data_IF_175403250108
#
_entry.id   IF_175403250108
#
_cell.length_a   1.000
_cell.length_b   1.000
_cell.length_c   1.000
_cell.angle_alpha   90.00
_cell.angle_beta   90.00
_cell.angle_gamma   90.00
#
_symmetry.space_group_name_H-M   'P 1'
#
loop_
_entity.id
_entity.type
_entity.pdbx_description
1 polymer ?
#
# COMPACT_ATOMS: atom_id res chain seq x y z
N UNK A 1 -9.33 21.58 -3.14
CA UNK A 1 -8.20 20.26 -3.59
C UNK A 1 -9.04 19.44 -3.11
N UNK A 2 -9.99 18.84 -3.60
CA UNK A 2 -10.19 17.48 -3.34
C UNK A 2 -10.52 16.87 -5.18
N UNK A 3 -11.32 17.69 -5.37
CA UNK A 3 -12.30 17.55 -6.70
C UNK A 3 -10.87 17.25 -8.37
N UNK A 4 -10.14 17.77 -8.06
CA UNK A 4 -9.28 17.66 -9.21
C UNK A 4 -8.89 16.73 -9.76
N UNK A 5 -8.55 15.71 -8.87
CA UNK A 5 -8.64 14.21 -9.17
C UNK A 5 -9.35 13.20 -9.53
N UNK A 6 -10.98 13.77 -9.80
CA UNK A 6 -11.89 12.53 -10.41
C UNK A 6 -11.54 11.25 -10.25
N UNK A 7 -11.17 11.32 -8.87
CA UNK A 7 -11.38 9.51 -8.05
C UNK A 7 -12.59 9.41 -7.71
N UNK A 8 -13.25 8.29 -8.65
CA UNK A 8 -14.83 8.31 -7.88
C UNK A 8 -15.13 6.47 -8.32
N UNK A 9 -15.26 5.90 -7.12
CA UNK A 9 -15.80 4.27 -7.40
C UNK A 9 -14.39 3.53 -7.37
N UNK A 10 -13.39 4.18 -6.87
CA UNK A 10 -12.24 3.77 -6.72
C UNK A 10 -11.40 3.52 -5.33
N UNK A 11 -11.13 1.99 -5.25
CA UNK A 11 -10.85 0.78 -3.73
C UNK A 11 -9.64 1.94 -3.07
N UNK A 12 -10.32 2.23 -1.77
CA UNK A 12 -9.60 3.05 -1.03
C UNK A 12 -7.67 2.74 -1.30
N UNK A 13 -7.27 1.95 -1.74
CA UNK A 13 -5.61 1.72 -1.84
C UNK A 13 -5.56 2.43 -3.03
N UNK A 14 -5.98 2.90 -4.06
CA UNK A 14 -5.74 3.64 -5.27
C UNK A 14 -6.09 5.36 -4.80
N UNK A 15 -6.87 5.28 -4.29
CA UNK A 15 -7.05 6.77 -3.60
C UNK A 15 -5.56 7.90 -2.76
N UNK A 16 -4.89 6.38 -1.69
CA UNK A 16 -3.83 6.39 -1.80
C UNK A 16 -2.51 6.99 -2.00
N UNK A 17 -2.84 5.87 -3.25
CA UNK A 17 -1.69 6.19 -4.38
C UNK A 17 -1.58 7.70 -5.36
N UNK A 18 -2.71 7.88 -5.54
CA UNK A 18 -3.03 8.99 -6.22
C UNK A 18 -2.13 10.23 -5.46
N UNK A 19 -3.15 10.12 -4.39
CA UNK A 19 -2.35 11.52 -2.83
C UNK A 19 -1.06 11.23 -2.73
N UNK A 20 -0.57 10.25 -2.53
CA UNK A 20 1.33 9.93 -2.60
C UNK A 20 1.32 10.59 -3.92
N UNK A 21 1.26 10.65 -5.63
CA UNK A 21 1.56 11.31 -6.31
C UNK A 21 1.59 12.82 -6.57
N UNK A 22 0.79 13.19 -5.55
CA UNK A 22 0.13 14.49 -5.52
C UNK A 22 1.24 15.49 -4.65
N UNK A 23 1.24 15.18 -3.40
CA UNK A 23 2.04 15.41 -2.51
C UNK A 23 3.47 15.16 -2.99
N UNK A 24 4.40 14.25 -3.64
CA UNK A 24 5.59 13.85 -3.94
C UNK A 24 6.26 15.30 -5.50
N UNK A 25 5.04 15.40 -5.79
CA UNK A 25 5.04 16.55 -7.33
C UNK A 25 5.84 17.83 -6.72
N UNK A 26 5.11 18.06 -5.25
CA UNK A 26 5.61 19.21 -4.58
C UNK A 26 6.59 19.26 -4.18
N UNK A 27 7.35 18.07 -3.62
CA UNK A 27 8.95 17.58 -3.28
C UNK A 27 9.94 17.70 -4.42
N UNK A 28 10.80 17.66 -4.21
CA UNK A 28 12.18 17.57 -4.63
C UNK A 28 12.66 15.66 -4.87
N UNK A 29 11.64 15.12 -4.49
CA UNK A 29 11.60 13.76 -5.29
C UNK A 29 11.86 13.18 -6.42
N UNK A 30 12.97 12.51 -7.12
CA UNK A 30 12.88 12.05 -8.37
C UNK A 30 11.27 11.19 -8.89
N UNK A 31 10.95 11.24 -10.32
CA UNK A 31 9.96 11.49 -10.71
C UNK A 31 10.32 9.48 -10.78
N UNK A 32 11.23 9.18 -11.70
CA UNK A 32 11.49 7.91 -11.27
C UNK A 32 11.69 6.81 -10.14
N UNK A 33 12.07 7.30 -9.38
CA UNK A 33 11.98 6.74 -7.70
C UNK A 33 10.24 6.57 -7.37
N UNK A 34 9.59 7.95 -6.74
CA UNK A 34 8.44 7.68 -7.22
C UNK A 34 7.26 6.79 -8.01
N UNK A 35 7.90 6.68 -9.41
CA UNK A 35 6.72 5.25 -9.88
C UNK A 35 7.78 4.06 -9.57
N UNK A 36 8.73 4.27 -9.26
CA UNK A 36 9.37 2.82 -8.89
C UNK A 36 8.70 1.92 -7.35
N UNK A 37 8.76 3.42 -6.39
CA UNK A 37 7.65 3.09 -5.40
C UNK A 37 6.80 2.68 -5.11
N UNK A 38 5.70 3.07 -6.09
CA UNK A 38 4.32 2.81 -6.38
C UNK A 38 4.27 1.55 -7.37
N UNK A 39 5.29 0.50 -7.62
CA UNK A 39 5.20 -0.28 -8.80
C UNK A 39 5.03 -0.13 -9.91
N UNK A 40 5.17 1.20 -10.66
CA UNK A 40 4.99 1.15 -11.70
C UNK A 40 6.12 1.60 -12.91
N UNK A 41 6.37 0.47 -13.80
CA UNK A 41 7.55 0.77 -14.69
C UNK A 41 7.20 2.14 -15.43
N UNK A 42 8.40 3.24 -15.36
CA UNK A 42 8.37 4.20 -15.82
C UNK A 42 8.62 4.23 -17.35
N UNK A 43 7.61 5.11 -17.89
CA UNK A 43 8.36 5.24 -19.44
C UNK A 43 9.55 5.48 -19.69
N UNK A 44 10.37 5.98 -18.72
CA UNK A 44 11.55 6.43 -18.90
C UNK A 44 12.42 5.15 -19.55
N UNK A 45 12.72 4.59 -20.47
CA UNK A 45 13.59 3.72 -21.39
C UNK A 45 14.45 3.18 -20.35
N UNK A 46 15.35 1.94 -21.17
CA UNK A 46 16.57 1.29 -20.69
C UNK A 46 17.57 1.31 -19.94
N UNK A 47 17.86 2.86 -19.76
CA UNK A 47 17.85 3.56 -18.81
C UNK A 47 17.69 3.88 -17.55
N UNK A 48 16.63 3.70 -16.88
CA UNK A 48 16.24 3.54 -15.85
C UNK A 48 15.90 2.24 -14.93
N UNK A 49 15.98 1.07 -15.62
CA UNK A 49 16.75 0.03 -15.17
C UNK A 49 18.21 0.20 -14.61
N UNK A 50 19.22 0.75 -14.81
CA UNK A 50 20.44 0.53 -14.60
C UNK A 50 20.73 1.20 -13.25
N UNK A 51 21.43 0.07 -12.57
CA UNK A 51 21.65 -0.18 -11.42
C UNK A 51 20.44 -0.12 -10.39
N UNK A 52 20.73 -1.16 -9.45
CA UNK A 52 19.63 -1.73 -8.16
C UNK A 52 19.59 -0.15 -7.41
N UNK A 53 18.22 0.10 -7.33
CA UNK A 53 17.88 1.21 -6.58
C UNK A 53 18.63 1.14 -5.28
N UNK A 54 19.41 1.02 -4.75
CA UNK A 54 20.08 1.03 -2.93
C UNK A 54 18.80 1.50 -1.91
N UNK A 55 18.19 0.89 -1.66
CA UNK A 55 17.43 1.14 -0.16
C UNK A 55 18.12 2.11 0.77
N UNK A 56 19.32 2.78 1.03
CA UNK A 56 19.45 4.08 1.52
C UNK A 56 18.89 5.26 0.18
N UNK A 57 18.97 5.53 -0.53
CA UNK A 57 18.43 5.95 -1.75
C UNK A 57 16.95 6.43 -1.75
N UNK A 58 16.60 5.27 -1.55
CA UNK A 58 15.10 4.96 -1.37
C UNK A 58 14.30 5.57 -0.48
N UNK A 59 15.02 5.56 0.90
CA UNK A 59 15.08 5.83 2.36
C UNK A 59 15.15 7.18 2.33
N UNK A 60 16.02 7.90 1.92
CA UNK A 60 15.86 9.28 2.24
C UNK A 60 15.02 9.85 0.85
N UNK A 61 14.82 9.66 0.04
CA UNK A 61 13.55 9.62 -0.94
C UNK A 61 12.12 9.99 -0.81
N UNK A 62 11.81 8.86 0.62
CA UNK A 62 10.52 8.68 1.36
C UNK A 62 10.25 9.27 1.90
N UNK A 63 11.55 9.82 2.92
CA UNK A 63 11.71 10.83 3.74
C UNK A 63 11.02 12.36 3.78
N UNK A 64 11.23 12.62 2.27
CA UNK A 64 10.29 13.67 1.87
C UNK A 64 9.14 13.93 1.81
N UNK A 65 8.44 12.13 2.10
CA UNK A 65 7.30 12.34 1.84
C UNK A 65 6.39 13.16 3.57
N UNK A 66 5.31 14.01 4.07
CA UNK A 66 5.42 14.49 4.84
C UNK A 66 4.60 13.62 5.93
N UNK A 67 4.65 13.30 7.05
CA UNK A 67 4.37 12.45 8.06
C UNK A 67 2.98 12.87 8.41
N UNK A 68 1.92 12.39 8.43
CA UNK A 68 0.53 12.46 8.25
C UNK A 68 0.05 12.80 10.55
N UNK A 69 0.05 13.50 11.16
CA UNK A 69 -0.38 14.32 11.99
C UNK A 69 -1.58 13.71 12.37
N UNK A 70 -2.52 12.36 12.62
CA UNK A 70 -3.80 11.90 13.20
C UNK A 70 -3.54 11.88 14.48
N UNK A 71 -4.46 12.47 15.09
CA UNK A 71 -4.60 12.23 16.18
C UNK A 71 -5.12 11.67 16.46
N UNK A 72 -5.96 10.69 16.23
CA UNK A 72 -6.84 9.47 16.23
C UNK A 72 -5.83 8.04 16.65
N UNK A 73 -4.36 8.04 16.31
CA UNK A 73 -3.37 7.67 16.35
C UNK A 73 -2.65 7.70 17.50
N UNK A 74 -3.27 8.61 18.38
CA UNK A 74 -2.35 9.06 20.01
C UNK A 74 -3.35 7.90 20.72
N UNK A 75 -4.15 7.51 20.78
CA UNK A 75 -5.14 6.49 21.38
C UNK A 75 -4.52 4.98 21.12
N UNK A 76 -5.04 4.31 22.31
CA UNK A 76 -3.97 2.74 22.26
C UNK A 76 -5.48 1.89 21.09
N UNK A 77 -5.33 1.26 20.39
CA UNK A 77 -5.77 0.88 19.23
C UNK A 77 -7.29 0.56 19.43
N UNK A 78 -8.30 0.29 19.21
CA UNK A 78 -9.16 -0.39 19.76
C UNK A 78 -8.96 -1.83 19.29
N UNK A 79 -9.12 -2.94 20.42
CA UNK A 79 -9.28 -4.44 20.20
C UNK A 79 -9.79 -4.78 18.65
N UNK A 80 -8.60 -5.85 18.08
CA UNK A 80 -8.74 -6.58 16.62
C UNK A 80 -10.09 -6.66 16.85
N UNK A 81 -10.90 -6.26 16.03
CA UNK A 81 -12.64 -7.37 15.81
C UNK A 81 -12.14 -8.35 15.33
N UNK A 82 -10.78 -7.99 14.36
CA UNK A 82 -10.69 -9.96 13.69
C UNK A 82 -10.02 -10.74 14.97
N UNK A 83 -10.31 -11.09 16.31
CA UNK A 83 -9.62 -11.91 16.23
C UNK A 83 -9.30 -13.06 15.40
N UNK A 84 -7.84 -13.59 15.61
CA UNK A 84 -7.24 -14.77 14.92
C UNK A 84 -8.12 -16.14 15.04
N UNK A 85 -8.65 -16.98 14.47
CA UNK A 85 -8.99 -18.17 14.59
C UNK A 85 -8.38 -18.90 14.87
N UNK A 86 -9.16 -19.85 15.83
CA UNK A 86 -8.52 -20.37 16.89
C UNK A 86 -7.93 -21.96 16.58
N UNK A 87 -7.16 -22.51 16.62
CA UNK A 87 -6.95 -23.98 16.02
C UNK A 87 -8.07 -25.10 15.61
N UNK A 88 -8.63 -24.39 16.86
CA UNK A 88 -10.27 -25.75 16.05
C UNK A 88 -11.02 -25.19 15.48
N UNK A 89 -11.24 -23.69 14.98
CA UNK A 89 -11.71 -22.97 13.66
C UNK A 89 -11.23 -23.64 13.11
N UNK A 90 -10.10 -23.41 12.43
CA UNK A 90 -9.34 -23.71 11.61
C UNK A 90 -9.41 -25.22 11.11
N UNK A 91 -9.25 -26.11 12.33
CA UNK A 91 -9.53 -27.68 12.17
C UNK A 91 -10.67 -27.61 11.41
N UNK A 92 -12.02 -26.75 11.93
CA UNK A 92 -13.41 -27.24 11.60
C UNK A 92 -13.66 -27.11 10.08
N UNK A 93 -13.44 -25.71 9.90
CA UNK A 93 -12.84 -25.25 8.26
C UNK A 93 -12.42 -26.52 7.51
N UNK A 94 -11.12 -26.82 7.75
CA UNK A 94 -10.98 -27.68 7.24
C UNK A 94 -11.44 -28.96 6.62
N UNK A 95 -12.08 -29.48 7.58
CA UNK A 95 -12.86 -30.65 7.92
C UNK A 95 -14.04 -30.56 7.06
N UNK A 96 -15.14 -28.80 7.24
CA UNK A 96 -15.85 -28.53 6.28
C UNK A 96 -15.79 -28.69 4.85
N UNK A 97 -14.74 -28.04 4.74
CA UNK A 97 -13.77 -28.66 3.09
C UNK A 97 -13.71 -29.31 2.71
N UNK A 98 -12.74 -31.02 3.40
CA UNK A 98 -13.09 -32.08 2.96
C UNK A 98 -14.56 -32.96 2.79
N UNK A 99 -14.90 -32.72 3.58
CA UNK A 99 -16.20 -33.03 3.54
C UNK A 99 -17.33 -32.74 2.25
N UNK A 100 -17.23 -31.32 1.87
CA UNK A 100 -17.57 -30.86 0.58
C UNK A 100 -17.17 -31.30 -0.39
N UNK A 101 -15.85 -31.31 -0.63
CA UNK A 101 -14.57 -32.23 -1.72
C UNK A 101 -15.31 -33.36 -1.81
N UNK A 102 -15.84 -34.35 -0.64
CA UNK A 102 -15.75 -35.85 -1.07
C UNK A 102 -17.46 -36.08 -1.56
N UNK A 103 -18.30 -35.00 -0.91
CA UNK A 103 -19.63 -35.12 -1.45
C UNK A 103 -20.06 -34.34 -3.07
N UNK A 104 -18.75 -34.03 -3.49
CA UNK A 104 -18.81 -33.95 -5.11
C UNK A 104 -18.19 -34.95 -6.02
#
# INVERSE_FOLDING_TARGET
MRDTLKITGVQPNHGWRHLWREIVRGTKMKPELCDYMCGHESKSGTGARYGKRKVPVLAKELALFPRFKVPALNRPPAPLKRTRRSPQQIAADKAERAARRTAA
#
